data_IF_522958025220
#
_entry.id   IF_522958025220
#
_cell.length_a   1.000
_cell.length_b   1.000
_cell.length_c   1.000
_cell.angle_alpha   90.00
_cell.angle_beta   90.00
_cell.angle_gamma   90.00
#
_symmetry.space_group_name_H-M   'P 1'
#
loop_
_entity.id
_entity.type
_entity.pdbx_description
1 polymer ?
#
# COMPACT_ATOMS: atom_id res chain seq x y z
N UNK A 1 -10.54 -16.68 -19.38
CA UNK A 1 -11.29 -16.67 -18.21
C UNK A 1 -12.43 -15.56 -18.12
N UNK A 2 -11.72 -14.83 -18.44
CA UNK A 2 -13.06 -13.58 -18.45
C UNK A 2 -14.42 -13.34 -19.11
N UNK A 3 -14.51 -14.43 -20.89
CA UNK A 3 -15.35 -14.00 -21.20
C UNK A 3 -16.51 -15.13 -20.52
N UNK A 4 -16.16 -16.43 -19.98
CA UNK A 4 -17.19 -16.87 -18.76
C UNK A 4 -17.68 -16.45 -17.79
N UNK A 5 -16.61 -15.55 -17.65
CA UNK A 5 -17.08 -14.65 -16.23
C UNK A 5 -18.82 -14.15 -16.09
N UNK A 6 -18.07 -12.95 -18.04
CA UNK A 6 -19.32 -12.51 -18.42
C UNK A 6 -20.34 -13.65 -19.35
N UNK A 7 -20.55 -14.34 -19.72
CA UNK A 7 -21.49 -15.18 -20.02
C UNK A 7 -22.13 -15.58 -18.59
N UNK A 8 -21.53 -16.29 -17.63
CA UNK A 8 -22.33 -16.59 -16.64
C UNK A 8 -23.08 -15.17 -15.80
N UNK A 9 -22.64 -14.42 -15.73
CA UNK A 9 -23.49 -13.32 -14.84
C UNK A 9 -24.44 -12.73 -16.08
N UNK A 10 -24.37 -12.37 -17.16
CA UNK A 10 -25.40 -11.79 -18.19
C UNK A 10 -26.98 -13.01 -17.92
N UNK A 11 -26.62 -14.48 -18.51
CA UNK A 11 -27.50 -15.71 -17.78
C UNK A 11 -28.25 -15.56 -16.82
N UNK A 12 -27.35 -14.80 -14.83
CA UNK A 12 -28.33 -14.93 -14.19
C UNK A 12 -28.49 -13.96 -13.80
N UNK A 13 -28.35 -12.62 -14.30
CA UNK A 13 -29.19 -11.41 -14.27
C UNK A 13 -29.86 -10.95 -15.59
N UNK A 14 -30.28 -11.60 -16.18
CA UNK A 14 -30.66 -11.92 -17.36
C UNK A 14 -30.27 -10.16 -18.50
N UNK A 15 -29.55 -9.75 -18.46
CA UNK A 15 -29.25 -8.92 -19.20
C UNK A 15 -29.24 -9.40 -20.40
N UNK A 16 -29.07 -7.93 -21.19
CA UNK A 16 -29.20 -8.08 -22.93
C UNK A 16 -28.48 -7.93 -23.37
N UNK A 17 -27.90 -8.91 -24.83
CA UNK A 17 -26.68 -8.90 -25.19
C UNK A 17 -25.70 -7.60 -25.44
N UNK A 18 -24.77 -7.36 -24.85
CA UNK A 18 -23.76 -6.28 -25.33
C UNK A 18 -24.47 -5.04 -24.40
N UNK A 19 -24.95 -5.34 -23.15
CA UNK A 19 -24.81 -4.69 -21.81
C UNK A 19 -23.81 -4.37 -20.64
N UNK A 20 -22.78 -5.61 -20.92
CA UNK A 20 -21.99 -5.65 -19.66
C UNK A 20 -20.57 -6.45 -20.34
N UNK A 21 -19.53 -5.68 -20.69
CA UNK A 21 -18.60 -5.81 -20.67
C UNK A 21 -17.10 -6.18 -19.39
N UNK A 22 -16.04 -6.82 -19.43
CA UNK A 22 -15.58 -7.12 -18.65
C UNK A 22 -13.90 -6.59 -18.82
N UNK A 23 -13.61 -5.44 -18.22
CA UNK A 23 -12.09 -5.34 -18.47
C UNK A 23 -11.58 -6.26 -17.04
N UNK A 24 -10.17 -6.68 -17.22
CA UNK A 24 -9.08 -7.00 -16.36
C UNK A 24 -8.02 -6.32 -16.59
N UNK A 25 -7.28 -5.31 -15.59
CA UNK A 25 -6.63 -4.61 -14.88
C UNK A 25 -5.70 -5.28 -13.93
N UNK A 26 -4.10 -5.02 -14.65
CA UNK A 26 -3.47 -6.05 -13.60
C UNK A 26 -2.81 -4.85 -12.37
N UNK A 27 -2.80 -5.46 -11.11
CA UNK A 27 -2.34 -4.47 -10.32
C UNK A 27 -0.94 -3.91 -10.36
N UNK A 28 -0.53 -2.79 -9.88
CA UNK A 28 1.07 -2.49 -10.22
C UNK A 28 1.71 -3.04 -9.31
N UNK A 29 1.27 -2.49 -8.37
CA UNK A 29 2.04 -3.46 -7.28
C UNK A 29 1.52 -4.22 -6.10
N UNK A 30 1.90 -5.58 -6.51
CA UNK A 30 0.96 -6.55 -5.68
C UNK A 30 1.47 -6.75 -4.37
N UNK A 31 2.66 -6.34 -4.42
CA UNK A 31 2.96 -6.28 -2.24
C UNK A 31 2.18 -5.37 -1.19
N UNK A 32 1.86 -3.84 -2.23
CA UNK A 32 1.25 -2.98 -0.93
C UNK A 32 -0.90 -3.37 -0.95
N UNK A 33 -1.07 -4.13 -1.85
CA UNK A 33 -2.34 -4.83 -1.78
C UNK A 33 -2.67 -5.96 -0.56
N UNK A 34 -2.94 -5.85 0.38
CA UNK A 34 -3.60 -6.31 1.91
C UNK A 34 -4.10 -8.12 1.19
N UNK A 35 -5.34 -7.84 0.50
CA UNK A 35 -6.03 -8.88 -0.25
C UNK A 35 -5.05 -9.91 -0.69
N UNK A 36 -3.95 -9.66 -1.56
CA UNK A 36 -3.65 -10.41 -2.54
C UNK A 36 -2.37 -10.89 -1.70
N UNK A 37 -1.54 -10.16 -0.21
CA UNK A 37 -0.67 -10.92 0.17
C UNK A 37 -1.61 -11.68 1.52
N UNK A 38 -2.58 -11.74 1.94
CA UNK A 38 -3.83 -12.09 2.45
C UNK A 38 -3.87 -13.36 1.85
N UNK A 39 -3.90 -13.80 0.37
CA UNK A 39 -4.38 -14.78 -0.31
C UNK A 39 -3.14 -15.28 -0.59
N UNK A 40 -1.94 -15.06 -0.10
CA UNK A 40 -0.63 -15.78 -0.49
C UNK A 40 -0.19 -16.27 0.21
N UNK A 41 -0.58 -15.87 1.55
CA UNK A 41 -0.38 -16.35 2.82
C UNK A 41 -1.21 -17.99 3.26
N UNK A 42 -2.92 -17.67 2.44
CA UNK A 42 -3.82 -18.81 2.79
C UNK A 42 -3.40 -20.14 1.59
N UNK A 43 -2.74 -19.82 0.69
CA UNK A 43 -2.25 -20.75 -0.23
C UNK A 43 -0.66 -21.75 0.29
N UNK A 44 0.01 -20.81 1.22
CA UNK A 44 1.24 -21.54 1.58
C UNK A 44 1.10 -22.74 2.38
N UNK A 45 0.09 -22.62 3.29
CA UNK A 45 -0.78 -23.93 4.10
C UNK A 45 0.34 -23.46 5.04
N UNK A 46 -0.38 -23.23 6.10
CA UNK A 46 0.04 -22.70 7.35
C UNK A 46 0.11 -23.62 8.61
N UNK A 47 0.94 -24.49 8.38
CA UNK A 47 1.71 -25.52 9.92
C UNK A 47 2.19 -24.89 10.78
N UNK A 48 2.18 -25.36 11.76
CA UNK A 48 2.83 -24.23 13.22
C UNK A 48 4.46 -23.73 12.69
N UNK A 49 5.21 -24.15 12.37
CA UNK A 49 6.63 -24.08 12.24
C UNK A 49 6.96 -23.56 10.88
N UNK A 50 5.87 -23.42 9.46
CA UNK A 50 6.01 -22.88 8.16
C UNK A 50 5.36 -21.64 9.09
N UNK A 51 4.34 -21.13 9.29
CA UNK A 51 3.59 -20.20 9.99
C UNK A 51 4.44 -19.27 10.39
N UNK A 52 5.80 -19.12 11.24
CA UNK A 52 6.77 -18.21 11.17
C UNK A 52 7.87 -17.86 9.97
N UNK A 53 7.79 -18.88 9.43
CA UNK A 53 8.58 -17.94 7.97
C UNK A 53 8.21 -17.70 6.91
N UNK A 54 6.31 -18.11 6.35
CA UNK A 54 5.80 -17.45 5.60
C UNK A 54 5.50 -16.18 6.24
N UNK A 55 4.71 -15.84 7.39
CA UNK A 55 4.64 -14.23 7.73
C UNK A 55 6.18 -13.40 7.53
N UNK A 56 7.05 -14.03 7.92
CA UNK A 56 8.25 -13.32 7.90
C UNK A 56 8.69 -12.67 6.45
N UNK A 57 8.69 -14.22 5.60
CA UNK A 57 8.90 -13.70 4.39
C UNK A 57 7.63 -12.88 3.73
N UNK A 58 6.45 -12.97 4.00
CA UNK A 58 5.58 -11.86 3.67
C UNK A 58 5.44 -10.20 4.09
N UNK A 59 5.85 -10.16 5.33
CA UNK A 59 6.29 -8.62 5.85
C UNK A 59 7.89 -8.48 5.41
N UNK A 60 8.53 -9.19 4.99
CA UNK A 60 9.93 -8.38 4.05
C UNK A 60 9.57 -8.13 2.60
N UNK A 61 8.60 -9.06 2.09
CA UNK A 61 8.20 -8.36 0.75
C UNK A 61 7.49 -7.67 0.83
N UNK A 62 6.22 -7.19 1.54
CA UNK A 62 5.68 -6.38 1.81
C UNK A 62 6.61 -4.75 2.11
N UNK A 63 7.17 -4.65 3.08
CA UNK A 63 8.55 -3.81 3.17
C UNK A 63 9.53 -3.15 2.49
N UNK A 64 10.03 -4.19 1.60
CA UNK A 64 10.59 -4.06 0.14
C UNK A 64 9.74 -3.64 -0.57
N UNK A 65 8.64 -3.48 -1.28
CA UNK A 65 7.26 -3.28 -2.05
C UNK A 65 7.38 -1.27 -1.72
N UNK A 66 8.32 -0.98 -0.51
CA UNK A 66 7.97 0.21 -0.55
C UNK A 66 7.00 0.42 1.22
N UNK A 67 6.46 -0.34 1.93
CA UNK A 67 5.59 -0.25 2.62
C UNK A 67 6.39 0.61 3.76
N UNK A 68 5.53 1.33 4.77
CA UNK A 68 5.89 2.35 6.33
C UNK A 68 5.74 1.15 6.88
N UNK A 69 4.73 0.31 7.15
CA UNK A 69 5.01 -0.64 7.97
C UNK A 69 3.98 -1.59 8.04
N UNK A 70 3.58 -3.16 8.11
CA UNK A 70 3.06 -4.03 7.96
C UNK A 70 2.82 -4.63 9.00
N UNK A 71 1.75 -5.18 9.15
CA UNK A 71 1.21 -5.96 10.79
C UNK A 71 0.16 -7.15 9.83
N UNK A 72 0.81 -8.38 10.46
CA UNK A 72 0.41 -9.67 10.25
C UNK A 72 -0.03 -10.71 11.15
N UNK A 73 -1.29 -10.78 11.34
CA UNK A 73 -2.07 -11.95 12.42
C UNK A 73 -2.71 -13.02 11.49
N UNK A 74 -2.14 -13.73 12.34
CA UNK A 74 -2.15 -15.38 12.67
C UNK A 74 -2.84 -15.61 13.62
N UNK A 75 -4.36 -16.43 13.46
CA UNK A 75 -4.99 -16.54 14.85
C UNK A 75 -5.83 -17.83 14.38
N UNK A 76 -6.22 -18.81 15.44
CA UNK A 76 -6.62 -20.47 15.17
C UNK A 76 -5.80 -21.54 16.29
N UNK A 77 -6.53 -22.26 15.86
CA UNK A 77 -5.89 -23.82 16.46
C UNK A 77 -4.23 -24.28 15.30
N UNK A 78 -3.39 -23.36 15.82
CA UNK A 78 -2.05 -23.62 15.58
C UNK A 78 -1.44 -24.55 15.69
N UNK A 79 -0.75 -24.65 17.23
CA UNK A 79 -0.32 -25.94 17.62
C UNK A 79 -1.07 -26.93 18.56
N UNK A 80 -1.91 -26.54 19.29
CA UNK A 80 -2.82 -27.19 20.12
C UNK A 80 -4.01 -26.79 19.84
N UNK A 81 -5.41 -28.28 20.03
CA UNK A 81 -6.65 -27.44 20.59
C UNK A 81 -7.06 -26.34 20.62
N UNK A 82 -6.76 -25.66 21.73
CA UNK A 82 -6.91 -24.02 21.42
C UNK A 82 -6.46 -23.33 20.80
N UNK A 83 -7.07 -22.15 20.34
CA UNK A 83 -6.77 -20.93 19.84
C UNK A 83 -5.86 -20.21 19.89
N UNK A 84 -4.96 -19.74 19.47
CA UNK A 84 -3.79 -18.90 19.98
C UNK A 84 -3.82 -17.94 18.64
N UNK A 85 -3.25 -16.52 19.12
CA UNK A 85 -3.29 -15.52 17.84
C UNK A 85 -1.69 -15.16 18.44
N UNK A 86 -0.97 -15.11 17.13
CA UNK A 86 0.67 -14.66 16.48
C UNK A 86 0.19 -13.46 15.99
N UNK A 87 0.99 -12.23 16.42
CA UNK A 87 0.94 -10.82 16.08
C UNK A 87 2.34 -10.94 15.21
N UNK A 88 2.74 -10.33 14.07
CA UNK A 88 3.91 -10.06 13.31
C UNK A 88 3.84 -8.56 13.10
N UNK A 89 4.57 -8.14 13.43
CA UNK A 89 4.93 -6.50 13.47
C UNK A 89 6.00 -6.44 12.51
N UNK A 90 6.22 -5.12 11.61
CA UNK A 90 7.29 -4.12 11.64
C UNK A 90 7.17 -3.07 11.00
N UNK A 91 7.89 -2.11 10.76
CA UNK A 91 7.73 -0.78 10.88
C UNK A 91 6.63 -0.10 11.47
N UNK A 92 6.13 1.18 10.86
CA UNK A 92 5.44 2.15 11.18
C UNK A 92 3.85 1.61 11.43
N UNK A 93 2.78 1.89 12.29
CA UNK A 93 1.64 1.54 12.09
C UNK A 93 0.87 2.35 12.93
N UNK A 94 -0.27 3.00 12.51
CA UNK A 94 -1.27 3.92 13.07
C UNK A 94 -2.67 2.95 13.11
N UNK A 95 -2.94 3.17 14.55
CA UNK A 95 -4.07 2.61 15.05
C UNK A 95 -5.33 3.27 15.18
N UNK A 96 -4.99 4.40 15.41
CA UNK A 96 -6.37 5.28 15.83
C UNK A 96 -6.96 6.37 14.82
N UNK A 97 -7.41 7.05 14.73
CA UNK A 97 -8.15 8.46 13.69
C UNK A 97 -8.12 8.26 12.26
N UNK A 98 -8.97 9.24 11.80
CA UNK A 98 -8.71 9.46 10.58
C UNK A 98 -8.02 8.75 9.39
N UNK A 99 -6.73 9.22 9.64
CA UNK A 99 -5.53 8.51 8.84
C UNK A 99 -5.49 6.81 8.55
N UNK A 100 -6.11 6.19 9.76
CA UNK A 100 -6.36 4.38 9.89
C UNK A 100 -6.88 4.31 8.23
N UNK A 101 -7.95 4.90 7.51
CA UNK A 101 -8.88 4.76 6.66
C UNK A 101 -8.13 4.90 5.27
N UNK A 102 -7.27 5.81 5.53
CA UNK A 102 -6.75 6.30 3.93
C UNK A 102 -4.85 5.73 3.71
N UNK A 103 -4.45 5.34 4.88
CA UNK A 103 -3.28 5.26 5.01
C UNK A 103 -3.06 3.43 5.21
N UNK A 104 -4.11 2.52 5.86
CA UNK A 104 -3.86 1.51 6.00
C UNK A 104 -5.14 0.57 5.27
N UNK A 105 -4.74 -0.33 4.05
CA UNK A 105 -5.10 -1.00 3.43
C UNK A 105 -5.06 -2.84 4.69
N UNK A 106 -6.62 -2.99 4.83
CA UNK A 106 -6.53 -3.88 5.71
C UNK A 106 -7.33 -5.20 5.15
N UNK A 107 -7.25 -6.43 5.02
CA UNK A 107 -8.09 -7.59 4.79
C UNK A 107 -7.62 -8.90 5.34
N UNK A 108 -9.09 -9.15 5.55
CA UNK A 108 -9.13 -10.69 6.48
C UNK A 108 -9.26 -11.80 5.86
N UNK A 109 -8.93 -12.94 5.76
CA UNK A 109 -9.54 -14.09 5.29
C UNK A 109 -9.61 -14.93 6.28
N UNK A 110 -10.81 -15.70 6.26
CA UNK A 110 -11.54 -16.67 7.06
C UNK A 110 -11.15 -17.81 6.20
N UNK A 111 -11.35 -18.61 7.51
CA UNK A 111 -11.18 -20.67 7.52
C UNK A 111 -10.40 -21.06 8.68
N UNK A 112 -9.89 -22.20 8.53
CA UNK A 112 -9.67 -22.88 9.80
C UNK A 112 -8.34 -22.07 10.57
N UNK A 113 -8.12 -21.55 10.04
CA UNK A 113 -6.71 -20.20 10.27
C UNK A 113 -7.06 -18.98 9.72
N UNK A 114 -7.72 -18.45 10.46
CA UNK A 114 -7.93 -16.71 10.49
C UNK A 114 -6.42 -15.91 10.12
N UNK A 115 -6.66 -15.37 9.17
CA UNK A 115 -5.18 -14.42 8.74
C UNK A 115 -6.17 -13.16 8.42
N UNK A 116 -5.13 -11.99 8.93
CA UNK A 116 -5.78 -11.07 8.76
C UNK A 116 -4.32 -10.24 8.59
N UNK A 117 -4.14 -9.56 7.69
CA UNK A 117 -3.23 -8.51 6.96
C UNK A 117 -3.68 -6.56 6.65
N UNK A 118 -2.27 -6.03 7.65
CA UNK A 118 -2.33 -4.97 7.19
C UNK A 118 -1.58 -4.34 6.84
N UNK A 119 -1.70 -3.43 6.03
CA UNK A 119 -0.55 -2.70 4.92
C UNK A 119 -0.63 -1.23 5.81
N UNK A 120 0.71 -0.42 6.69
CA UNK A 120 0.09 1.02 6.06
C UNK A 120 1.22 1.46 4.68
N UNK A 121 0.39 2.14 3.49
CA UNK A 121 0.72 2.77 2.71
C UNK A 121 2.03 3.84 3.28
N UNK A 122 2.91 3.92 2.15
CA UNK A 122 3.84 4.99 1.94
C UNK A 122 2.64 6.27 1.88
N UNK A 123 3.34 8.15 2.32
CA UNK A 123 2.66 8.63 1.41
C UNK A 123 3.14 8.92 0.09
N UNK A 124 2.40 9.21 -0.56
CA UNK A 124 3.05 9.23 -2.31
C UNK A 124 2.15 10.87 -2.98
N UNK A 125 3.13 12.25 -2.80
CA UNK A 125 2.31 13.28 -3.05
C UNK A 125 1.94 12.78 -4.93
N UNK A 126 2.16 12.01 -5.26
CA UNK A 126 1.74 11.95 -7.05
C UNK A 126 0.32 10.68 -6.91
N UNK A 127 0.24 10.19 -5.73
CA UNK A 127 -1.25 9.31 -5.57
C UNK A 127 -1.39 7.83 -6.02
N UNK A 128 -0.14 7.04 -6.51
CA UNK A 128 -0.34 6.68 -7.43
C UNK A 128 -0.10 4.79 -6.63
N UNK A 129 0.86 5.36 -5.21
CA UNK A 129 1.06 4.10 -4.40
C UNK A 129 0.16 4.50 -2.62
N UNK A 130 -0.03 5.51 -2.85
CA UNK A 130 -0.76 6.04 -1.38
C UNK A 130 -1.19 7.06 -1.36
N UNK A 131 -1.48 7.23 -0.43
CA UNK A 131 -2.65 8.62 -0.38
C UNK A 131 -1.47 9.95 -0.48
N UNK A 132 -2.79 10.83 -0.76
CA UNK A 132 -1.97 12.25 -1.00
C UNK A 132 -1.93 13.22 -0.31
N UNK A 133 -2.93 13.12 0.88
CA UNK A 133 -2.77 13.86 2.21
C UNK A 133 -1.57 13.59 2.63
N UNK A 134 -1.17 14.31 3.04
CA UNK A 134 0.22 14.19 4.28
C UNK A 134 -0.29 13.87 5.89
N UNK A 135 0.61 12.61 6.49
CA UNK A 135 -0.27 12.71 8.09
C UNK A 135 -0.23 14.28 8.42
N UNK A 136 -1.42 14.22 9.64
CA UNK A 136 -1.59 15.42 10.04
C UNK A 136 -0.08 15.59 10.81
N UNK A 137 0.51 14.83 11.76
CA UNK A 137 1.63 15.31 12.40
C UNK A 137 2.85 15.55 11.75
N UNK A 138 3.09 15.42 10.47
CA UNK A 138 3.89 15.63 9.80
C UNK A 138 4.09 17.23 9.00
N UNK A 139 5.00 18.13 9.87
CA UNK A 139 5.27 19.18 9.25
C UNK A 139 6.41 19.47 9.02
N UNK A 140 6.56 19.99 7.40
CA UNK A 140 8.02 20.12 7.16
C UNK A 140 8.47 21.69 6.93
N UNK A 141 9.37 21.71 7.56
CA UNK A 141 9.74 23.04 7.68
C UNK A 141 10.46 23.41 6.47
N UNK A 142 10.30 24.44 5.37
CA UNK A 142 11.29 24.77 4.77
C UNK A 142 12.40 25.68 5.52
N UNK A 143 13.78 25.48 5.09
CA UNK A 143 14.72 26.51 5.24
C UNK A 143 14.36 27.55 4.13
N UNK A 144 14.74 29.22 4.98
CA UNK A 144 14.66 30.54 4.28
C UNK A 144 15.53 30.12 2.78
N UNK A 145 15.42 30.47 1.67
CA UNK A 145 16.17 29.95 0.33
C UNK A 145 17.49 31.46 0.71
N UNK A 146 18.41 31.00 0.74
CA UNK A 146 19.78 31.83 1.01
C UNK A 146 19.35 33.06 -0.62
N UNK A 147 19.54 34.22 -0.03
CA UNK A 147 19.33 35.19 -1.24
C UNK A 147 20.91 35.08 -1.59
N UNK A 148 21.58 34.84 -2.72
CA UNK A 148 22.63 35.25 -3.24
C UNK A 148 22.65 36.54 -3.67
N UNK A 149 23.45 37.13 -2.63
CA UNK A 149 23.81 38.72 -3.12
C UNK A 149 24.49 39.38 -4.60
N UNK A 150 23.08 39.49 -5.29
CA UNK A 150 23.49 39.86 -6.42
C UNK A 150 24.18 41.07 -6.26
N UNK A 151 25.29 40.93 -7.02
CA UNK A 151 26.29 42.29 -7.28
C UNK A 151 25.58 43.37 -7.54
N UNK A 152 25.55 44.61 -7.34
CA UNK A 152 24.50 45.19 -7.78
C UNK A 152 24.95 45.72 -9.38
N UNK A 153 24.26 45.49 -10.67
CA UNK A 153 25.08 45.65 -11.82
C UNK A 153 25.07 46.75 -12.08
N UNK A 154 26.57 46.86 -12.28
CA UNK A 154 27.58 48.19 -12.84
C UNK A 154 27.12 48.34 -13.27
N UNK A 155 26.89 49.99 -13.83
CA UNK A 155 26.28 50.73 -15.24
C UNK A 155 27.38 50.42 -16.20
N UNK A 156 27.97 49.60 -16.91
CA UNK A 156 28.46 50.32 -18.09
C UNK A 156 28.91 51.01 -18.40
N UNK A 157 30.39 51.94 -18.46
CA UNK A 157 30.09 53.39 -19.10
C UNK A 157 29.76 53.15 -20.38
N UNK A 158 28.50 54.21 -20.48
CA UNK A 158 28.65 54.06 -22.68
C UNK A 158 30.33 55.39 -22.81
N UNK A 159 30.67 54.30 -23.41
CA UNK A 159 31.98 55.60 -24.15
C UNK A 159 31.26 56.67 -25.26
N UNK A 160 31.09 57.28 -25.09
CA UNK A 160 30.64 58.49 -25.82
C UNK A 160 32.01 58.33 -26.50
N UNK A 161 31.39 58.96 -28.24
CA UNK A 161 32.43 58.85 -29.31
C UNK A 161 32.14 60.11 -29.16
N UNK A 162 33.91 60.50 -28.78
CA UNK A 162 34.41 62.22 -28.58
C UNK A 162 34.72 62.21 -30.26
N UNK A 163 33.87 63.79 -30.58
CA UNK A 163 34.09 64.33 -32.31
C UNK A 163 33.89 63.41 -33.58
#
# INVERSE_FOLDING_TARGET
MATQISKKRKKRFKFPENSVELYAEKVNNRGLCAIAQAESLRKEGLAVIVCKMACYGVLRFIMESGAKGCEVIVSGKLRAQRAKSMKFKDGYMISSGYPVKEYIDSAVRHGVIGIKVKIMLAWDAKGKQGPVTPLPDLVTIHTPKEEENVPPIMPTSLELPIA
#
